data_IF_072110966740
#
_entry.id   IF_072110966740
#
_cell.length_a   1.000
_cell.length_b   1.000
_cell.length_c   1.000
_cell.angle_alpha   90.00
_cell.angle_beta   90.00
_cell.angle_gamma   90.00
#
_symmetry.space_group_name_H-M   'P 1'
#
loop_
_entity.id
_entity.type
_entity.pdbx_description
1 polymer ?
#
# COMPACT_ATOMS: atom_id res chain seq x y z
N UNK A 1 -23.76 -24.90 -12.80
CA UNK A 1 -23.65 -24.85 -11.72
C UNK A 1 -22.52 -24.02 -11.30
N UNK A 2 -22.65 -22.44 -10.79
CA UNK A 2 -21.84 -21.44 -10.99
C UNK A 2 -20.73 -22.25 -9.59
N UNK A 3 -19.65 -21.92 -9.81
CA UNK A 3 -18.53 -22.23 -8.86
C UNK A 3 -18.13 -21.67 -7.74
N UNK A 4 -19.06 -22.05 -6.80
CA UNK A 4 -18.65 -21.51 -5.19
C UNK A 4 -17.12 -20.23 -4.84
N UNK A 5 -16.32 -20.53 -6.31
CA UNK A 5 -14.27 -19.44 -6.30
C UNK A 5 -15.10 -18.59 -6.70
N UNK A 6 -16.17 -18.52 -8.10
CA UNK A 6 -16.51 -17.14 -8.68
C UNK A 6 -17.41 -16.15 -7.43
N UNK A 7 -18.52 -16.55 -6.51
CA UNK A 7 -18.88 -15.63 -5.93
C UNK A 7 -18.00 -15.32 -4.73
N UNK A 8 -16.65 -16.40 -3.81
CA UNK A 8 -16.55 -15.63 -3.03
C UNK A 8 -15.16 -14.64 -3.96
N UNK A 9 -14.89 -14.87 -4.84
CA UNK A 9 -14.18 -13.84 -5.46
C UNK A 9 -14.89 -12.54 -5.75
N UNK A 10 -15.86 -12.29 -5.96
CA UNK A 10 -16.81 -11.32 -6.60
C UNK A 10 -16.96 -10.43 -5.12
N UNK A 11 -17.26 -11.30 -4.29
CA UNK A 11 -17.57 -10.88 -2.71
C UNK A 11 -16.19 -10.47 -2.36
N UNK A 12 -14.85 -11.26 -2.49
CA UNK A 12 -13.64 -10.28 -2.20
C UNK A 12 -13.41 -9.38 -2.43
N UNK A 13 -13.48 -9.10 -3.84
CA UNK A 13 -13.04 -7.31 -4.82
C UNK A 13 -14.07 -6.56 -4.23
N UNK A 14 -15.49 -7.18 -3.87
CA UNK A 14 -16.27 -5.54 -3.19
C UNK A 14 -16.11 -5.28 -2.28
N UNK A 15 -15.73 -6.24 -1.09
CA UNK A 15 -15.13 -6.16 -0.06
C UNK A 15 -14.10 -5.23 -0.17
N UNK A 16 -12.79 -5.45 -1.04
CA UNK A 16 -11.61 -4.90 -1.15
C UNK A 16 -11.91 -3.44 -1.91
N UNK A 17 -12.51 -3.25 -2.85
CA UNK A 17 -13.36 -1.98 -2.77
C UNK A 17 -13.57 -1.11 -1.80
N UNK A 18 -14.77 -1.45 -0.75
CA UNK A 18 -15.62 -0.82 -0.56
C UNK A 18 -14.18 -0.43 0.84
N UNK A 19 -13.31 -1.08 1.28
CA UNK A 19 -12.21 -1.08 2.32
C UNK A 19 -10.80 0.20 2.05
N UNK A 20 -10.66 0.05 0.59
CA UNK A 20 -9.74 0.79 -0.06
C UNK A 20 -10.15 2.24 -0.05
N UNK A 21 -12.26 1.85 -0.22
CA UNK A 21 -12.53 3.54 -0.68
C UNK A 21 -12.86 4.15 0.77
N UNK A 22 -13.38 3.57 1.72
CA UNK A 22 -13.05 3.86 3.26
C UNK A 22 -11.91 4.86 3.24
N UNK A 23 -10.68 4.05 3.26
CA UNK A 23 -9.62 4.06 4.00
C UNK A 23 -9.05 5.46 3.36
N UNK A 24 -9.07 5.56 1.86
CA UNK A 24 -8.70 6.84 1.26
C UNK A 24 -9.45 7.85 1.15
N UNK A 25 -11.24 7.75 1.87
CA UNK A 25 -12.39 8.93 2.68
C UNK A 25 -11.24 9.49 3.69
N UNK A 26 -11.31 8.59 4.41
CA UNK A 26 -10.91 8.72 6.05
C UNK A 26 -9.68 9.65 5.91
N UNK A 27 -8.62 9.32 4.76
CA UNK A 27 -7.27 9.82 4.90
C UNK A 27 -7.57 11.60 4.19
N UNK A 28 -8.70 11.66 3.26
CA UNK A 28 -8.95 12.85 3.02
C UNK A 28 -9.63 13.84 3.88
N UNK A 29 -10.62 12.93 4.87
CA UNK A 29 -11.44 13.75 5.85
C UNK A 29 -10.23 13.93 6.92
N UNK A 30 -9.48 13.43 6.98
CA UNK A 30 -8.22 14.06 8.38
C UNK A 30 -8.45 13.12 9.54
N UNK A 31 -9.11 11.89 9.69
CA UNK A 31 -9.25 11.49 10.43
C UNK A 31 -8.28 10.11 10.52
N UNK A 32 -7.60 9.72 9.38
CA UNK A 32 -6.36 8.98 9.68
C UNK A 32 -5.06 9.87 9.05
N UNK A 33 -4.02 9.79 9.81
CA UNK A 33 -2.98 10.38 9.19
C UNK A 33 -1.41 9.44 8.55
N UNK A 34 -1.47 9.29 7.46
CA UNK A 34 -0.96 8.04 7.20
C UNK A 34 0.73 7.92 7.34
N UNK A 35 1.08 7.22 7.56
CA UNK A 35 2.46 7.57 7.95
C UNK A 35 3.80 7.06 6.78
N UNK A 36 4.26 8.28 6.46
CA UNK A 36 4.85 8.64 5.32
C UNK A 36 6.13 7.42 5.13
N UNK A 37 6.98 7.46 6.09
CA UNK A 37 8.01 6.04 6.14
C UNK A 37 7.69 4.74 6.00
N UNK A 38 6.33 4.37 6.46
CA UNK A 38 5.56 2.98 6.30
C UNK A 38 5.27 2.53 4.75
N UNK A 39 4.62 4.00 4.26
CA UNK A 39 3.95 3.91 2.60
C UNK A 39 5.22 3.69 1.78
N UNK A 40 6.51 4.78 2.05
CA UNK A 40 7.45 4.63 1.47
C UNK A 40 8.24 3.24 1.15
N UNK A 41 8.55 2.85 2.71
CA UNK A 41 8.83 1.11 2.53
C UNK A 41 8.18 0.02 1.69
N UNK A 42 6.98 0.07 1.94
CA UNK A 42 5.91 -0.86 1.08
C UNK A 42 6.16 -0.61 -0.59
N UNK A 43 5.68 1.04 -0.90
CA UNK A 43 5.58 0.78 -1.95
C UNK A 43 7.24 0.40 -2.83
N UNK A 44 8.47 0.96 -1.82
CA UNK A 44 10.04 0.75 -2.42
C UNK A 44 9.92 -1.21 -2.62
N UNK A 45 9.23 -1.46 -1.36
CA UNK A 45 10.02 -3.14 -1.32
C UNK A 45 9.19 -4.21 -2.76
N UNK A 46 7.65 -3.19 -2.87
CA UNK A 46 6.53 -4.14 -3.62
C UNK A 46 6.99 -3.83 -5.26
N UNK A 47 8.10 -2.66 -5.45
CA UNK A 47 8.71 -2.29 -6.68
C UNK A 47 9.68 -2.93 -7.29
N UNK A 48 10.85 -3.47 -5.79
CA UNK A 48 12.32 -3.77 -5.93
C UNK A 48 11.12 -5.51 -6.94
N UNK A 49 9.99 -5.76 -5.63
CA UNK A 49 9.88 -7.50 -6.03
C UNK A 49 8.69 -7.29 -7.68
N UNK A 50 8.04 -6.55 -8.24
CA UNK A 50 7.63 -6.16 -8.88
C UNK A 50 8.78 -6.09 -10.47
N UNK A 51 9.36 -4.93 -10.31
CA UNK A 51 10.97 -5.49 -11.56
C UNK A 51 11.47 -6.34 -11.19
N UNK A 52 11.90 -6.78 -10.16
CA UNK A 52 12.60 -8.43 -9.83
C UNK A 52 11.36 -9.53 -10.94
N UNK A 53 10.20 -9.33 -10.54
CA UNK A 53 9.00 -10.50 -10.99
C UNK A 53 9.54 -10.50 -12.77
N UNK A 54 9.86 -9.04 -13.32
CA UNK A 54 9.73 -9.26 -14.79
C UNK A 54 10.50 -9.16 -15.23
N UNK A 55 11.71 -9.33 -14.39
CA UNK A 55 13.02 -9.91 -15.47
C UNK A 55 13.07 -11.65 -14.97
N UNK A 56 12.32 -12.09 -14.37
CA UNK A 56 12.67 -13.25 -14.24
C UNK A 56 10.84 -13.94 -15.20
N UNK A 57 10.36 -12.84 -15.84
CA UNK A 57 9.42 -13.65 -16.62
C UNK A 57 7.60 -13.75 -16.62
N UNK A 58 7.58 -13.12 -14.88
CA UNK A 58 6.24 -13.64 -14.44
C UNK A 58 5.14 -13.06 -14.96
N UNK A 59 5.61 -12.49 -16.67
CA UNK A 59 4.09 -11.97 -16.78
C UNK A 59 3.06 -10.98 -16.29
N UNK A 60 1.71 -11.80 -16.02
CA UNK A 60 0.47 -11.30 -15.46
C UNK A 60 0.50 -11.43 -14.19
N UNK A 61 1.36 -12.42 -13.32
CA UNK A 61 1.57 -12.27 -11.81
C UNK A 61 2.16 -11.09 -11.51
N UNK A 62 3.06 -10.77 -12.15
CA UNK A 62 3.73 -9.44 -11.30
C UNK A 62 2.41 -8.28 -11.40
N UNK A 63 1.66 -8.21 -11.88
CA UNK A 63 0.84 -7.50 -11.94
C UNK A 63 0.50 -6.80 -10.74
N UNK A 64 -0.46 -7.66 -9.98
CA UNK A 64 -0.68 -7.71 -8.30
C UNK A 64 0.16 -6.71 -7.77
N UNK A 65 1.26 -7.17 -7.75
CA UNK A 65 3.28 -6.70 -6.96
C UNK A 65 2.68 -5.20 -7.49
N UNK A 66 2.89 -4.70 -9.27
CA UNK A 66 2.67 -3.46 -9.48
C UNK A 66 2.02 -2.69 -8.91
N UNK A 67 0.61 -3.08 -9.27
CA UNK A 67 -0.69 -2.39 -8.60
C UNK A 67 -0.88 -1.93 -7.07
N UNK A 68 -0.02 -3.15 -6.31
CA UNK A 68 0.45 -3.05 -4.86
C UNK A 68 1.52 -1.49 -5.09
N UNK A 69 2.68 -1.68 -5.35
CA UNK A 69 3.70 -0.79 -5.61
C UNK A 69 2.82 0.25 -5.80
N UNK A 70 2.25 0.77 -6.72
CA UNK A 70 1.27 2.02 -7.23
C UNK A 70 0.57 2.59 -6.34
N UNK A 71 -0.42 1.77 -5.76
CA UNK A 71 -1.09 2.24 -4.65
C UNK A 71 -0.66 2.60 -3.47
N UNK A 72 0.57 1.90 -2.89
CA UNK A 72 1.34 2.33 -1.64
C UNK A 72 1.72 3.22 -2.37
N UNK A 73 2.68 3.91 -3.61
CA UNK A 73 3.26 5.00 -3.61
C UNK A 73 2.31 6.36 -3.46
N UNK A 74 0.76 6.03 -3.95
CA UNK A 74 0.04 7.01 -3.97
C UNK A 74 -0.31 7.42 -2.73
N UNK A 75 -0.50 6.42 -1.81
CA UNK A 75 -0.86 7.10 0.00
C UNK A 75 0.78 7.48 0.45
N UNK A 76 1.46 7.20 0.18
CA UNK A 76 2.79 7.54 0.31
C UNK A 76 2.93 9.37 -0.36
N UNK A 77 2.60 9.49 -1.15
CA UNK A 77 2.73 10.76 -1.64
C UNK A 77 1.77 11.67 -0.87
N UNK A 78 0.24 11.03 -0.68
CA UNK A 78 -1.33 10.99 0.37
C UNK A 78 -0.35 11.76 1.71
N UNK A 79 0.50 10.76 2.61
CA UNK A 79 0.88 11.08 3.40
C UNK A 79 1.85 12.02 3.65
N UNK A 80 2.92 12.70 2.51
CA UNK A 80 3.71 14.07 2.69
C UNK A 80 2.84 14.98 2.70
N UNK A 81 1.50 15.13 2.08
CA UNK A 81 0.91 16.23 1.52
C UNK A 81 -0.07 16.58 3.05
N UNK A 82 -1.02 15.39 3.76
CA UNK A 82 -1.87 15.59 4.68
C UNK A 82 -1.24 13.94 5.69
N UNK A 83 -0.04 13.78 5.54
CA UNK A 83 0.32 12.83 6.77
C UNK A 83 0.92 13.67 8.37
N UNK A 84 0.77 12.53 9.44
CA UNK A 84 1.31 13.19 10.77
C UNK A 84 2.69 13.71 10.48
N UNK A 85 3.32 14.90 10.74
CA UNK A 85 4.44 15.19 10.44
C UNK A 85 5.09 15.47 12.36
N UNK A 86 4.58 14.55 12.60
CA UNK A 86 5.18 14.25 14.01
C UNK A 86 6.67 13.23 14.12
N UNK A 87 7.33 13.41 12.92
CA UNK A 87 8.99 12.90 12.96
C UNK A 87 9.32 13.63 14.62
N UNK A 88 9.30 12.65 15.26
CA UNK A 88 9.84 12.30 16.62
C UNK A 88 11.52 12.19 16.39
N UNK A 89 12.25 13.29 16.91
CA UNK A 89 13.64 12.99 16.97
C UNK A 89 14.11 11.54 18.10
N UNK A 90 13.03 11.15 18.93
CA UNK A 90 13.44 9.81 19.57
C UNK A 90 13.38 9.10 18.22
N UNK A 91 13.11 8.78 17.28
CA UNK A 91 13.49 7.67 16.68
C UNK A 91 14.56 7.36 15.57
N UNK A 92 14.80 8.40 15.85
CA UNK A 92 16.77 8.98 15.59
C UNK A 92 17.90 8.53 16.45
N UNK A 93 17.26 8.68 17.59
CA UNK A 93 18.35 7.92 18.79
C UNK A 93 17.90 6.71 19.29
N UNK A 94 16.73 6.66 18.71
CA UNK A 94 16.73 4.47 18.63
C UNK A 94 17.70 3.88 17.56
N UNK A 95 18.21 4.51 16.48
CA UNK A 95 18.53 3.71 15.54
C UNK A 95 20.09 4.17 15.78
N UNK A 96 20.71 5.12 16.20
CA UNK A 96 21.67 5.69 16.67
C UNK A 96 22.70 4.62 17.78
N UNK A 97 22.02 3.77 18.54
CA UNK A 97 22.55 3.10 19.84
C UNK A 97 22.33 1.92 18.94
N UNK A 98 23.74 1.44 19.06
CA UNK A 98 23.88 -0.05 18.78
C UNK A 98 23.48 -0.73 19.93
#
# INVERSE_FOLDING_TARGET
MVDYKIILGVVSVALAFVGYGIYFWQIFSGKIKPHAFTWFVWSLTAAIIFFGSLVKGAGAGAWATGAISLTCFVVFVLALFKGDRNFLFSDWFFLARP
#
